data_IF_283535787792
#
_entry.id   IF_283535787792
#
_cell.length_a   1.000
_cell.length_b   1.000
_cell.length_c   1.000
_cell.angle_alpha   90.00
_cell.angle_beta   90.00
_cell.angle_gamma   90.00
#
_symmetry.space_group_name_H-M   'P 1'
#
loop_
_entity.id
_entity.type
_entity.pdbx_description
1 polymer ?
#
# COMPACT_ATOMS: atom_id res chain seq x y z
N UNK A 1 12.62 -12.53 -3.42
CA UNK A 1 12.16 -11.42 -3.69
C UNK A 1 11.63 -10.91 -5.45
N UNK A 2 11.15 -10.64 -6.10
CA UNK A 2 10.83 -10.41 -7.26
C UNK A 2 9.79 -9.23 -7.84
N UNK A 3 10.59 -8.35 -8.47
CA UNK A 3 10.28 -7.09 -8.83
C UNK A 3 9.33 -7.45 -10.27
N UNK A 4 8.22 -6.70 -10.30
CA UNK A 4 6.95 -7.51 -11.38
C UNK A 4 7.65 -5.84 -12.31
N UNK A 5 8.08 -6.07 -13.99
CA UNK A 5 8.13 -4.95 -14.50
C UNK A 5 7.32 -5.38 -15.78
N UNK A 6 6.81 -4.71 -16.42
CA UNK A 6 6.30 -4.83 -17.75
C UNK A 6 4.79 -4.25 -17.50
N UNK A 7 4.12 -3.95 -18.29
CA UNK A 7 2.98 -3.83 -18.47
C UNK A 7 1.72 -4.89 -18.16
N UNK A 8 2.20 -6.52 -18.78
CA UNK A 8 1.30 -7.29 -18.23
C UNK A 8 1.29 -8.11 -16.96
N UNK A 9 2.71 -8.19 -16.01
CA UNK A 9 2.39 -8.40 -15.13
C UNK A 9 1.75 -7.77 -13.66
N UNK A 10 2.61 -6.05 -14.30
CA UNK A 10 0.93 -5.22 -13.38
C UNK A 10 -0.07 -5.49 -13.41
N UNK A 11 -0.22 -5.41 -14.45
CA UNK A 11 -1.75 -5.89 -14.78
C UNK A 11 -2.62 -6.78 -14.40
N UNK A 12 -1.76 -7.79 -14.37
CA UNK A 12 -2.29 -8.68 -13.60
C UNK A 12 -2.08 -9.09 -11.90
N UNK A 13 -1.09 -8.14 -11.73
CA UNK A 13 -0.61 -7.48 -10.06
C UNK A 13 -1.72 -6.65 -9.71
N UNK A 14 -2.55 -6.01 -10.11
CA UNK A 14 -4.07 -5.23 -9.88
C UNK A 14 -4.98 -5.72 -10.12
N UNK A 15 -5.28 -6.87 -11.06
CA UNK A 15 -6.07 -7.99 -10.63
C UNK A 15 -6.72 -8.69 -9.83
N UNK A 16 -5.58 -9.11 -9.19
CA UNK A 16 -4.84 -9.94 -7.86
C UNK A 16 -5.14 -9.41 -6.65
N UNK A 17 -4.73 -8.23 -6.77
CA UNK A 17 -4.91 -6.68 -5.57
C UNK A 17 -6.35 -6.21 -5.37
N UNK A 18 -7.24 -6.29 -6.29
CA UNK A 18 -8.29 -6.06 -6.34
C UNK A 18 -9.20 -7.01 -5.71
N UNK A 19 -8.87 -8.07 -5.58
CA UNK A 19 -9.65 -9.22 -4.62
C UNK A 19 -9.76 -9.15 -3.67
N UNK A 20 -8.58 -8.45 -3.20
CA UNK A 20 -8.36 -8.51 -1.35
C UNK A 20 -8.37 -6.66 -1.25
N UNK A 21 -9.46 -5.98 -1.82
CA UNK A 21 -10.64 -4.93 -1.55
C UNK A 21 -11.07 -5.00 -0.23
N UNK A 22 -11.31 -3.95 0.89
CA UNK A 22 -10.54 -2.74 0.78
C UNK A 22 -9.17 -2.71 1.49
N UNK A 23 -8.79 -3.96 2.13
CA UNK A 23 -7.49 -3.82 2.99
C UNK A 23 -5.96 -3.62 1.72
N UNK A 24 -6.31 -3.92 0.52
CA UNK A 24 -4.92 -4.02 -0.44
C UNK A 24 -5.50 -2.17 -0.98
N UNK A 25 -6.49 -1.19 -1.27
CA UNK A 25 -6.73 -0.66 -1.80
C UNK A 25 -5.71 0.37 -2.19
N UNK A 26 -4.97 1.06 -0.78
CA UNK A 26 -3.77 1.88 -1.18
C UNK A 26 -2.71 1.56 -2.83
N UNK A 27 -2.34 0.51 -2.16
CA UNK A 27 -1.21 -0.75 -2.99
C UNK A 27 -2.06 -0.76 -4.69
N UNK A 28 -3.16 -1.23 -3.99
CA UNK A 28 -4.03 -1.18 -6.10
C UNK A 28 -4.14 0.10 -6.85
N UNK A 29 -4.59 1.04 -5.73
CA UNK A 29 -4.74 2.19 -6.59
C UNK A 29 -3.74 2.84 -6.67
N UNK A 30 -2.38 2.44 -6.85
CA UNK A 30 -0.68 2.95 -6.92
C UNK A 30 -0.67 2.02 -8.32
N UNK A 31 -0.85 0.79 -8.16
CA UNK A 31 -0.48 -0.13 -9.44
C UNK A 31 -1.45 0.31 -10.53
N UNK A 32 -2.68 0.63 -10.08
CA UNK A 32 -3.44 1.00 -11.17
C UNK A 32 -2.71 1.91 -12.13
N UNK A 33 -2.26 3.29 -11.23
CA UNK A 33 -1.88 4.30 -11.60
C UNK A 33 -0.26 4.10 -12.68
N UNK A 34 0.32 3.33 -12.07
CA UNK A 34 1.60 2.69 -12.93
C UNK A 34 1.37 2.14 -14.22
N UNK A 35 0.33 1.45 -14.16
CA UNK A 35 -0.55 1.00 -15.25
C UNK A 35 -0.59 1.99 -16.48
N UNK A 36 -0.70 3.40 -16.35
CA UNK A 36 -1.49 4.70 -16.68
C UNK A 36 -0.10 5.40 -17.09
N UNK A 37 1.54 4.52 -16.91
CA UNK A 37 2.90 5.41 -17.33
C UNK A 37 3.36 5.30 -16.33
N UNK A 38 3.09 5.31 -15.31
CA UNK A 38 3.94 5.17 -14.01
C UNK A 38 5.23 6.43 -13.87
N UNK A 39 4.50 8.08 -13.47
CA UNK A 39 4.89 9.43 -13.86
C UNK A 39 5.96 9.32 -12.72
N UNK A 40 5.85 8.39 -11.73
CA UNK A 40 6.87 8.53 -10.49
C UNK A 40 7.45 7.54 -10.32
N UNK A 41 7.60 6.91 -11.32
CA UNK A 41 8.81 6.37 -11.27
C UNK A 41 8.77 4.83 -10.49
N UNK A 42 7.47 4.07 -10.25
CA UNK A 42 7.24 3.20 -9.18
C UNK A 42 7.84 1.61 -9.64
N UNK A 43 8.05 1.22 -8.61
CA UNK A 43 8.69 -0.40 -9.00
C UNK A 43 7.61 -1.14 -7.97
N UNK A 44 7.38 -2.54 -8.44
CA UNK A 44 6.35 -3.36 -7.18
C UNK A 44 7.60 -4.18 -6.97
N UNK A 45 7.49 -4.52 -5.68
CA UNK A 45 8.21 -5.99 -5.15
C UNK A 45 7.05 -6.75 -4.89
N UNK A 46 7.84 -8.13 -4.67
CA UNK A 46 6.86 -9.33 -4.26
C UNK A 46 7.67 -10.40 -3.43
N UNK A 47 7.29 -10.94 -2.40
CA UNK A 47 7.97 -12.01 -2.24
C UNK A 47 7.95 -13.64 -2.85
N UNK A 48 7.09 -13.50 -3.89
CA UNK A 48 6.58 -15.00 -4.81
C UNK A 48 5.85 -14.37 -5.97
N UNK A 49 5.66 -15.04 -7.03
CA UNK A 49 4.67 -14.67 -8.01
C UNK A 49 4.12 -15.69 -8.78
N UNK A 50 3.17 -15.83 -9.29
CA UNK A 50 2.06 -14.74 -9.19
C UNK A 50 0.97 -15.01 -8.21
N UNK A 51 1.50 -16.28 -7.06
CA UNK A 51 1.00 -16.16 -5.56
C UNK A 51 1.73 -15.61 -4.47
N UNK A 52 1.54 -14.25 -4.48
CA UNK A 52 2.30 -13.54 -3.70
C UNK A 52 1.70 -13.43 -2.33
N UNK A 53 2.41 -13.31 -1.21
CA UNK A 53 2.06 -12.65 -0.10
C UNK A 53 2.47 -11.33 0.27
N UNK A 54 3.43 -10.86 -0.16
CA UNK A 54 3.58 -9.14 0.42
C UNK A 54 3.72 -8.64 -0.88
N UNK A 55 3.33 -7.15 -1.24
CA UNK A 55 3.66 -6.37 -2.36
C UNK A 55 4.05 -4.87 -1.67
N UNK A 56 5.16 -4.59 -1.93
CA UNK A 56 5.71 -3.37 -1.51
C UNK A 56 5.85 -2.55 -2.84
N UNK A 57 5.10 -1.57 -3.11
CA UNK A 57 5.56 -0.66 -3.96
C UNK A 57 6.33 0.62 -3.91
N UNK A 58 7.47 1.06 -3.91
CA UNK A 58 8.32 2.23 -3.69
C UNK A 58 9.01 3.33 -4.96
N UNK A 59 9.63 4.09 -5.25
CA UNK A 59 9.94 4.48 -6.19
C UNK A 59 11.41 3.50 -5.97
N UNK A 60 12.12 4.03 -7.77
CA UNK A 60 13.14 3.48 -8.41
C UNK A 60 14.32 3.90 -6.99
N UNK A 61 15.55 3.43 -6.83
CA UNK A 61 16.57 3.63 -6.12
C UNK A 61 16.88 5.36 -6.50
N UNK A 62 17.17 4.94 -8.11
CA UNK A 62 17.81 6.58 -8.72
C UNK A 62 16.92 8.07 -8.22
N UNK A 63 15.26 7.73 -7.80
CA UNK A 63 14.45 8.83 -7.48
C UNK A 63 14.91 9.11 -6.17
N UNK A 64 15.38 7.91 -5.31
CA UNK A 64 15.64 8.70 -3.79
C UNK A 64 16.56 8.90 -3.10
N UNK A 65 17.22 9.71 -3.80
CA UNK A 65 18.50 10.38 -3.80
C UNK A 65 18.56 11.52 -2.06
N UNK A 66 17.67 12.02 -1.94
CA UNK A 66 17.81 12.70 -0.53
C UNK A 66 17.01 11.67 0.34
N UNK A 67 17.77 11.66 1.25
CA UNK A 67 18.10 11.10 2.89
C UNK A 67 16.88 11.36 3.35
N UNK A 68 16.22 12.90 3.53
CA UNK A 68 15.61 13.30 4.27
C UNK A 68 14.42 14.19 3.90
N UNK A 69 14.02 13.28 2.88
CA UNK A 69 12.89 13.54 1.62
C UNK A 69 11.79 11.95 1.84
N UNK A 70 11.05 12.22 3.03
CA UNK A 70 10.38 11.03 3.80
C UNK A 70 9.09 11.27 2.67
N UNK A 71 8.96 12.05 1.78
CA UNK A 71 7.41 12.19 0.65
C UNK A 71 7.85 11.76 -0.82
N UNK A 72 9.29 11.64 -0.99
CA UNK A 72 9.82 10.85 -2.34
C UNK A 72 10.46 9.13 -1.34
N UNK A 73 10.64 9.44 -0.23
CA UNK A 73 11.09 8.00 -0.26
C UNK A 73 9.96 7.39 0.62
N UNK A 74 8.83 7.09 0.11
CA UNK A 74 7.30 6.37 0.23
C UNK A 74 7.46 4.96 0.00
N UNK A 75 7.18 4.06 1.08
CA UNK A 75 7.15 2.86 0.37
C UNK A 75 5.55 2.30 1.05
N UNK A 76 4.76 1.48 0.28
CA UNK A 76 3.07 0.86 0.32
C UNK A 76 3.48 -0.14 0.31
N UNK A 77 2.25 -0.68 1.14
CA UNK A 77 2.88 -1.96 1.60
C UNK A 77 1.13 -2.59 1.93
N UNK A 78 0.90 -3.81 1.20
CA UNK A 78 -0.19 -5.05 1.32
C UNK A 78 0.35 -6.24 1.47
N UNK A 79 -0.20 -7.00 2.16
CA UNK A 79 -0.01 -8.11 3.04
C UNK A 79 -0.88 -9.23 3.35
N UNK A 80 -1.30 -10.37 2.29
CA UNK A 80 -2.23 -11.30 3.10
C UNK A 80 -1.34 -12.15 4.37
N UNK A 81 -0.42 -11.67 4.32
CA UNK A 81 0.10 -12.15 5.94
C UNK A 81 0.80 -11.44 6.79
N UNK A 82 0.33 -10.21 7.39
CA UNK A 82 1.56 -9.21 8.10
C UNK A 82 2.11 -9.67 9.13
N UNK A 83 1.48 -10.71 9.50
CA UNK A 83 2.75 -11.50 10.77
C UNK A 83 4.13 -11.88 9.98
N UNK A 84 3.90 -12.46 8.75
CA UNK A 84 5.02 -12.98 8.31
C UNK A 84 5.88 -12.27 7.52
N UNK A 85 5.08 -10.86 6.79
CA UNK A 85 6.42 -10.03 5.79
C UNK A 85 7.37 -9.32 7.12
N UNK A 86 7.75 -9.46 8.23
CA UNK A 86 8.69 -8.93 8.99
C UNK A 86 9.96 -9.09 8.35
N UNK A 87 10.23 -10.28 8.00
CA UNK A 87 11.63 -10.34 7.09
C UNK A 87 11.71 -9.88 5.94
N UNK A 88 11.11 -9.98 5.12
CA UNK A 88 10.61 -9.02 3.89
C UNK A 88 10.89 -7.68 4.10
N UNK A 89 10.12 -7.22 4.85
CA UNK A 89 10.12 -5.94 5.24
C UNK A 89 11.71 -5.14 5.89
N UNK A 90 12.49 -5.98 6.38
CA UNK A 90 13.19 -5.81 7.02
C UNK A 90 14.46 -5.85 6.23
N UNK A 91 14.79 -6.22 4.93
CA UNK A 91 15.40 -6.41 3.94
C UNK A 91 16.19 -4.74 3.42
N UNK A 92 17.05 -4.65 3.28
CA UNK A 92 17.48 -3.30 2.41
C UNK A 92 17.46 -3.14 1.36
N UNK A 93 16.81 -4.50 0.27
CA UNK A 93 16.71 -4.17 -1.09
C UNK A 93 15.38 -3.74 -1.09
N UNK A 94 14.47 -4.05 -0.10
CA UNK A 94 13.06 -3.70 -0.35
C UNK A 94 12.87 -2.51 0.35
N UNK A 95 13.41 -2.05 1.55
CA UNK A 95 13.05 -1.05 2.63
C UNK A 95 14.37 -0.63 2.81
N UNK A 96 14.75 0.85 2.50
CA UNK A 96 15.93 1.48 2.79
C UNK A 96 15.86 2.21 4.19
N UNK A 97 16.49 0.97 5.12
CA UNK A 97 16.05 1.82 6.87
C UNK A 97 17.05 2.29 6.64
N UNK A 98 17.98 3.50 6.00
CA UNK A 98 19.11 4.08 6.41
C UNK A 98 18.43 5.38 6.03
N UNK A 99 17.47 5.96 5.58
CA UNK A 99 16.87 7.17 5.27
C UNK A 99 15.92 8.02 6.18
N UNK A 100 14.83 8.89 5.73
CA UNK A 100 13.69 9.03 6.15
C UNK A 100 12.72 8.82 5.19
N UNK A 101 11.49 8.17 5.60
CA UNK A 101 10.52 7.42 4.73
C UNK A 101 9.28 7.33 5.57
N UNK A 102 8.36 7.41 4.71
CA UNK A 102 6.67 6.56 5.09
C UNK A 102 6.23 5.59 4.15
N UNK A 103 6.07 5.17 5.55
CA UNK A 103 4.87 4.20 5.05
C UNK A 103 3.32 4.21 5.29
N UNK A 104 2.87 3.53 3.95
CA UNK A 104 1.18 4.05 3.57
C UNK A 104 0.70 2.58 3.39
N UNK A 105 -0.09 2.20 4.72
CA UNK A 105 -1.03 0.56 3.99
C UNK A 105 -2.13 1.14 4.93
N UNK A 106 -3.45 0.40 4.44
CA UNK A 106 -4.76 0.42 4.32
C UNK A 106 -5.03 -0.80 5.95
N UNK A 107 -3.90 -1.76 6.26
CA UNK A 107 -3.88 -2.58 7.10
C UNK A 107 -3.46 -2.51 8.04
N UNK A 108 -4.04 -2.32 9.45
CA UNK A 108 -3.99 -2.04 10.44
C UNK A 108 -2.61 -2.73 11.52
N UNK A 109 -3.25 -4.00 11.50
CA UNK A 109 -2.33 -5.37 11.47
C UNK A 109 -0.71 -5.28 11.21
N UNK A 110 -0.38 -4.13 10.02
CA UNK A 110 0.85 -3.55 9.55
C UNK A 110 1.67 -2.88 10.63
N UNK A 111 0.88 -2.31 11.44
CA UNK A 111 1.67 -1.39 12.49
C UNK A 111 2.82 -1.74 13.55
N UNK A 112 2.14 -2.76 14.20
CA UNK A 112 3.08 -3.72 15.22
C UNK A 112 4.12 -4.34 14.37
N UNK A 113 4.14 -4.41 13.32
CA UNK A 113 5.39 -5.40 12.47
C UNK A 113 6.06 -4.30 11.92
N UNK A 114 5.54 -3.02 12.23
CA UNK A 114 6.46 -1.60 11.70
C UNK A 114 7.02 -1.39 12.63
N UNK A 115 6.54 -1.35 13.88
CA UNK A 115 7.18 -0.91 15.04
C UNK A 115 8.21 -1.84 15.55
N UNK A 116 7.79 -3.44 15.65
CA UNK A 116 9.32 -3.60 15.49
C UNK A 116 10.22 -4.01 15.02
N UNK A 117 10.05 -3.47 13.64
CA UNK A 117 11.37 -3.41 12.66
C UNK A 117 11.74 -2.21 13.26
N UNK A 118 11.42 -0.56 13.22
CA UNK A 118 11.50 0.23 13.59
C UNK A 118 12.85 -0.14 14.69
N UNK A 119 12.39 -1.04 16.19
CA UNK A 119 12.94 -0.74 17.19
C UNK A 119 14.29 -2.05 16.92
N UNK A 120 14.18 -2.99 16.41
CA UNK A 120 15.19 -3.50 15.49
C UNK A 120 16.30 -2.49 14.88
N UNK A 121 16.01 -1.73 14.39
CA UNK A 121 17.15 -0.97 13.43
C UNK A 121 17.24 0.08 14.21
N UNK A 122 16.98 0.63 15.79
CA UNK A 122 16.82 1.91 16.34
C UNK A 122 16.25 3.16 15.22
N UNK A 123 15.04 2.84 14.91
CA UNK A 123 14.30 3.92 14.39
C UNK A 123 13.39 4.53 14.88
N UNK A 124 13.03 5.94 15.10
CA UNK A 124 11.56 6.02 16.01
C UNK A 124 10.84 6.49 14.66
N UNK A 125 9.59 5.80 15.04
CA UNK A 125 8.67 5.61 14.08
C UNK A 125 6.82 6.44 14.84
N UNK A 126 6.13 7.41 13.83
CA UNK A 126 5.28 8.08 14.03
C UNK A 126 4.03 7.24 13.37
N UNK A 127 3.36 6.82 14.44
CA UNK A 127 2.28 6.11 13.74
C UNK A 127 0.79 7.71 13.36
N UNK A 128 -0.18 7.72 12.42
CA UNK A 128 -0.50 8.64 11.92
C UNK A 128 -1.84 7.60 11.47
N UNK A 129 -2.92 7.99 11.94
CA UNK A 129 -4.36 7.33 10.97
C UNK A 129 -4.84 8.48 10.01
N UNK A 130 -4.93 7.85 8.79
CA UNK A 130 -5.93 8.79 7.62
C UNK A 130 -6.53 7.83 7.23
N UNK A 131 -8.06 9.12 6.66
CA UNK A 131 -8.72 8.50 6.12
C UNK A 131 -8.61 8.76 4.69
N UNK A 132 -9.16 7.46 3.63
CA UNK A 132 -8.98 7.31 2.46
C UNK A 132 -10.22 7.20 1.72
N UNK A 133 -10.83 8.56 1.35
CA UNK A 133 -11.87 8.59 0.70
C UNK A 133 -11.85 8.32 -0.83
N UNK A 134 -13.13 7.31 -1.22
CA UNK A 134 -13.37 6.95 -2.73
C UNK A 134 -14.60 7.47 -3.45
N UNK A 135 -14.85 7.93 -4.32
CA UNK A 135 -16.12 8.31 -4.72
C UNK A 135 -17.26 6.81 -4.85
N UNK A 136 -18.07 7.55 -4.08
CA UNK A 136 -18.99 6.49 -4.44
C UNK A 136 -19.21 5.06 -5.46
N UNK A 137 -19.36 5.52 -6.52
CA UNK A 137 -19.54 5.02 -7.77
C UNK A 137 -18.42 4.07 -7.94
N UNK A 138 -17.08 4.58 -7.66
CA UNK A 138 -15.76 3.99 -7.56
C UNK A 138 -15.44 2.16 -6.83
N UNK A 139 -16.45 2.58 -5.53
CA UNK A 139 -17.05 1.65 -4.61
C UNK A 139 -17.82 0.56 -4.94
N UNK A 140 -19.06 1.14 -5.79
CA UNK A 140 -20.09 -0.20 -6.43
C UNK A 140 -19.30 -0.91 -7.47
N UNK A 141 -18.13 0.19 -8.77
CA UNK A 141 -17.59 -0.90 -9.33
C UNK A 141 -16.66 -2.14 -8.58
N UNK A 142 -15.93 -1.40 -8.11
CA UNK A 142 -14.87 -2.59 -7.49
C UNK A 142 -15.38 -2.95 -6.57
N UNK A 143 -15.82 -2.37 -5.03
CA UNK A 143 -16.46 -3.58 -4.36
C UNK A 143 -18.12 -3.35 -3.40
N UNK A 144 -18.78 -3.66 -4.46
CA UNK A 144 -20.13 -3.40 -4.32
C UNK A 144 -20.38 -3.64 -3.09
N UNK A 145 -20.26 -5.05 -2.50
CA UNK A 145 -20.50 -5.48 -0.93
C UNK A 145 -20.21 -4.53 0.51
N UNK A 146 -19.22 -3.15 0.43
CA UNK A 146 -18.86 -1.97 1.07
C UNK A 146 -20.27 -1.52 1.01
N UNK A 147 -21.32 -1.53 -0.02
CA UNK A 147 -22.64 -0.67 0.11
C UNK A 147 -23.76 -1.35 0.34
N UNK A 148 -23.90 -2.93 0.70
CA UNK A 148 -24.95 -3.52 1.25
C UNK A 148 -25.43 -2.57 2.58
N UNK A 149 -26.77 -2.36 2.16
CA UNK A 149 -27.46 -1.51 3.40
C UNK A 149 -27.34 -1.98 4.75
N UNK A 150 -26.66 -3.06 5.04
CA UNK A 150 -26.82 -3.86 6.21
C UNK A 150 -25.80 -3.04 6.94
N UNK A 151 -24.24 -3.00 6.53
CA UNK A 151 -23.10 -2.36 6.47
C UNK A 151 -23.37 -0.55 6.54
N UNK A 152 -24.40 -0.12 5.99
CA UNK A 152 -24.08 1.31 6.30
C UNK A 152 -25.11 1.44 8.10
N UNK A 153 -24.63 2.55 8.61
CA UNK A 153 -24.91 3.11 9.90
C UNK A 153 -26.63 3.94 9.26
N UNK A 154 -27.62 3.29 10.49
CA UNK A 154 -28.66 3.45 10.37
C UNK A 154 -29.13 5.10 10.13
N UNK A 155 -29.17 5.65 9.41
CA UNK A 155 -29.67 7.24 9.42
C UNK A 155 -28.36 8.19 8.21
N UNK A 156 -29.11 7.92 7.00
CA UNK A 156 -28.51 8.93 6.04
C UNK A 156 -28.87 10.77 6.49
N UNK A 157 -28.27 11.56 7.80
CA UNK A 157 -28.31 12.53 7.49
C UNK A 157 -28.33 13.73 6.78
N UNK A 158 -29.60 14.27 6.08
CA UNK A 158 -28.94 15.15 4.49
C UNK A 158 -27.87 15.88 5.73
N UNK A 159 -27.01 16.89 4.70
CA UNK A 159 -25.84 17.57 5.23
C UNK A 159 -26.78 18.48 5.23
N UNK A 160 -26.24 18.99 6.37
CA UNK A 160 -26.42 20.93 6.57
C UNK A 160 -25.53 21.86 5.74
N UNK A 161 -26.70 22.73 4.87
CA UNK A 161 -25.82 23.50 4.54
C UNK A 161 -25.18 24.42 5.15
N UNK A 162 -24.09 24.44 4.59
CA UNK A 162 -23.49 25.68 5.03
C UNK A 162 -24.30 26.97 5.09
#
# INVERSE_FOLDING_TARGET
MFQLQGPQLLQMLEKSLRKFLPESLKVYGTVFHMNQGNPFKLKALVDKWPDFNTVVVRPQEQEMVDNWDHYTNTYQIYSKDPKNCQELLGSPEVINWKQHLQIQSSQPNLNEVIQNLAASKSFKVKHTERFLYVVADTVKKLIPSLLDVKNLPPGGGKPKAM
#
